data_IF_046252975414
#
_entry.id   IF_046252975414
#
_cell.length_a   1.000
_cell.length_b   1.000
_cell.length_c   1.000
_cell.angle_alpha   90.00
_cell.angle_beta   90.00
_cell.angle_gamma   90.00
#
_symmetry.space_group_name_H-M   'P 1'
#
loop_
_entity.id
_entity.type
_entity.pdbx_description
1 polymer ?
#
# COMPACT_ATOMS: atom_id res chain seq x y z
N UNK A 1 -24.34 17.73 11.37
CA UNK A 1 -23.70 15.94 10.39
C UNK A 1 -23.47 16.01 9.38
N UNK A 2 -24.15 16.56 8.37
CA UNK A 2 -23.88 16.34 6.92
C UNK A 2 -22.53 17.38 6.37
N UNK A 3 -22.78 18.17 7.11
CA UNK A 3 -21.39 19.94 6.93
C UNK A 3 -20.41 19.06 7.58
N UNK A 4 -20.24 18.46 9.09
CA UNK A 4 -19.13 17.90 9.90
C UNK A 4 -18.18 16.96 8.78
N UNK A 5 -19.28 15.96 7.95
CA UNK A 5 -18.72 14.77 7.01
C UNK A 5 -18.50 15.83 5.70
N UNK A 6 -18.95 16.77 5.30
CA UNK A 6 -18.13 17.32 4.35
C UNK A 6 -16.53 18.28 4.58
N UNK A 7 -16.31 18.50 5.59
CA UNK A 7 -15.54 19.47 5.71
C UNK A 7 -14.34 18.03 6.33
N UNK A 8 -14.97 16.50 6.99
CA UNK A 8 -13.84 15.66 7.19
C UNK A 8 -13.52 15.18 6.09
N UNK A 9 -14.54 14.66 4.41
CA UNK A 9 -14.13 14.19 3.81
C UNK A 9 -13.09 15.58 2.80
N UNK A 10 -13.46 16.48 2.80
CA UNK A 10 -12.43 17.02 1.85
C UNK A 10 -11.19 17.41 2.82
N UNK A 11 -11.14 17.31 4.43
CA UNK A 11 -9.21 16.94 4.58
C UNK A 11 -8.89 15.55 4.00
N UNK A 12 -9.91 14.40 4.55
CA UNK A 12 -9.51 13.22 4.32
C UNK A 12 -8.80 13.29 2.64
N UNK A 13 -9.91 13.61 1.81
CA UNK A 13 -9.57 13.97 0.41
C UNK A 13 -8.17 14.82 -0.05
N UNK A 14 -8.03 15.90 0.72
CA UNK A 14 -6.39 16.03 0.45
C UNK A 14 -5.23 15.46 1.00
N UNK A 15 -5.55 14.53 1.69
CA UNK A 15 -4.40 13.46 2.66
C UNK A 15 -4.99 12.57 1.35
N UNK A 16 -5.36 11.51 1.22
CA UNK A 16 -5.49 10.81 0.07
C UNK A 16 -4.86 10.68 -0.78
N UNK A 17 -5.24 12.29 -1.65
CA UNK A 17 -4.87 12.71 -3.04
C UNK A 17 -3.44 12.37 -3.31
N UNK A 18 -2.38 12.96 -1.90
CA UNK A 18 -1.20 12.65 -2.18
C UNK A 18 -0.65 11.03 -2.51
N UNK A 19 -1.30 10.34 -1.29
CA UNK A 19 -1.35 8.96 -1.52
C UNK A 19 -1.66 8.13 -2.62
N UNK A 20 -2.65 8.86 -3.42
CA UNK A 20 -2.71 8.23 -5.07
C UNK A 20 -1.73 8.55 -6.02
N UNK A 21 -1.09 9.55 -5.64
CA UNK A 21 -0.02 9.97 -6.69
C UNK A 21 1.48 9.29 -6.06
N UNK A 22 1.41 8.52 -4.86
CA UNK A 22 2.64 7.83 -4.96
C UNK A 22 2.82 6.34 -5.83
N UNK A 23 1.66 6.09 -6.11
CA UNK A 23 1.75 4.72 -7.05
C UNK A 23 1.87 5.46 -8.79
N UNK A 24 1.24 6.44 -9.25
CA UNK A 24 1.79 6.79 -10.45
C UNK A 24 3.35 7.68 -10.50
N UNK A 25 4.00 7.91 -9.65
CA UNK A 25 5.07 7.90 -9.50
C UNK A 25 6.03 6.54 -9.95
N UNK A 26 5.83 5.68 -9.06
CA UNK A 26 6.14 4.25 -9.35
C UNK A 26 6.17 3.55 -10.55
N UNK A 27 4.79 4.09 -11.08
CA UNK A 27 4.49 3.24 -12.11
C UNK A 27 5.11 3.97 -13.67
N UNK A 28 5.47 5.13 -13.14
CA UNK A 28 6.70 6.02 -14.35
C UNK A 28 7.73 5.82 -14.45
N UNK A 29 7.92 5.31 -13.50
CA UNK A 29 9.67 4.93 -13.33
C UNK A 29 9.68 3.78 -13.56
N UNK A 30 8.80 2.53 -13.39
CA UNK A 30 8.62 0.91 -13.65
C UNK A 30 8.40 0.91 -15.40
N UNK A 31 8.44 1.58 -15.70
CA UNK A 31 8.86 2.19 -17.81
C UNK A 31 10.04 2.23 -18.04
N UNK A 32 10.88 2.35 -16.94
CA UNK A 32 12.66 2.08 -16.84
C UNK A 32 13.06 0.72 -17.57
N UNK A 33 13.86 0.68 -18.18
CA UNK A 33 14.69 -1.45 -18.55
C UNK A 33 14.93 -1.32 -16.79
N UNK A 34 15.77 -0.91 -16.12
CA UNK A 34 16.64 -0.96 -14.99
C UNK A 34 15.74 -0.48 -13.55
N UNK A 35 14.69 -0.79 -12.88
CA UNK A 35 14.12 -0.49 -11.87
C UNK A 35 14.48 0.03 -11.14
N UNK A 36 14.43 1.92 -10.88
CA UNK A 36 15.49 2.19 -9.67
C UNK A 36 15.70 1.98 -8.23
N UNK A 37 14.28 1.03 -7.69
CA UNK A 37 14.70 0.27 -6.52
C UNK A 37 14.83 -1.24 -6.64
N UNK A 38 16.14 -1.33 -8.09
CA UNK A 38 16.33 -2.39 -8.09
C UNK A 38 17.98 -2.60 -7.61
N UNK A 39 18.81 -3.50 -7.00
CA UNK A 39 20.11 -3.40 -6.39
C UNK A 39 21.19 -2.89 -7.96
N UNK A 40 20.47 -2.67 -8.83
CA UNK A 40 21.53 -2.59 -10.21
C UNK A 40 21.37 -0.92 -10.14
N UNK A 41 19.95 -0.51 -10.10
CA UNK A 41 18.92 0.78 -10.45
C UNK A 41 19.67 1.94 -9.00
N UNK A 42 19.49 1.20 -8.20
CA UNK A 42 20.31 2.12 -6.95
C UNK A 42 21.48 2.67 -7.12
N UNK A 43 22.56 2.23 -7.55
CA UNK A 43 23.72 2.55 -8.10
C UNK A 43 23.62 3.69 -8.62
N UNK A 44 22.81 4.11 -9.55
CA UNK A 44 23.04 5.12 -10.60
C UNK A 44 22.31 6.31 -9.51
N UNK A 45 21.60 6.36 -8.66
CA UNK A 45 21.06 7.44 -7.68
C UNK A 45 21.47 7.35 -6.26
N UNK A 46 22.00 6.49 -6.15
CA UNK A 46 22.65 6.27 -4.67
C UNK A 46 23.93 6.96 -4.27
N UNK A 47 24.89 7.57 -5.60
CA UNK A 47 26.46 7.67 -5.30
C UNK A 47 26.56 8.50 -4.13
N UNK A 48 25.51 9.44 -2.93
CA UNK A 48 25.93 9.84 -1.94
C UNK A 48 25.71 9.36 -0.95
N UNK A 49 24.71 8.02 -1.03
CA UNK A 49 24.36 7.12 0.23
C UNK A 49 25.45 6.29 0.84
N UNK A 50 26.34 6.46 0.18
CA UNK A 50 27.03 5.05 0.17
C UNK A 50 28.46 5.31 0.72
N UNK A 51 29.13 5.81 1.87
CA UNK A 51 29.78 5.83 2.62
C UNK A 51 29.86 5.96 4.09
N UNK A 52 28.87 6.25 4.75
CA UNK A 52 28.56 5.64 6.13
C UNK A 52 27.15 6.21 7.11
N UNK A 53 25.76 5.64 6.09
CA UNK A 53 24.50 5.97 6.80
C UNK A 53 23.45 5.29 6.66
N UNK A 54 23.68 4.56 5.60
CA UNK A 54 22.40 3.78 5.77
C UNK A 54 22.91 2.13 5.02
N UNK A 55 22.26 1.26 5.62
CA UNK A 55 22.80 -0.48 4.95
C UNK A 55 21.76 -0.90 4.35
N UNK A 56 21.83 -0.88 3.15
CA UNK A 56 20.55 -1.62 2.40
C UNK A 56 20.72 -2.71 2.05
N UNK A 57 19.55 -3.51 1.69
CA UNK A 57 19.15 -4.72 1.61
C UNK A 57 20.40 -5.60 0.51
N UNK A 58 20.80 -4.95 -0.39
CA UNK A 58 21.77 -4.90 -1.72
C UNK A 58 22.83 -4.82 -1.37
N UNK A 59 23.57 -4.71 0.16
CA UNK A 59 25.00 -4.76 0.51
C UNK A 59 24.91 -6.39 1.12
N UNK A 60 24.11 -6.63 1.54
CA UNK A 60 24.24 -8.37 2.18
C UNK A 60 24.41 -9.35 1.07
N UNK A 61 24.15 -8.93 -0.44
CA UNK A 61 24.22 -9.98 -1.41
C UNK A 61 25.83 -9.66 -1.85
N UNK A 62 26.47 -8.65 -1.55
CA UNK A 62 27.64 -8.47 -2.22
C UNK A 62 28.75 -9.19 -1.05
N UNK A 63 28.69 -10.00 -0.18
CA UNK A 63 29.51 -10.94 0.74
C UNK A 63 30.18 -9.89 1.64
N UNK A 64 30.14 -8.94 2.08
CA UNK A 64 30.72 -8.08 3.22
C UNK A 64 30.37 -8.79 4.34
N UNK A 65 31.45 -9.30 5.04
CA UNK A 65 31.74 -9.81 6.43
C UNK A 65 31.00 -9.02 7.51
N UNK A 66 29.91 -9.73 8.14
CA UNK A 66 29.61 -9.28 9.52
C UNK A 66 30.94 -8.68 10.39
N UNK A 67 30.90 -7.45 10.93
CA UNK A 67 32.45 -7.56 11.59
C UNK A 67 31.67 -7.74 12.94
N UNK A 68 32.56 -8.82 13.83
CA UNK A 68 32.71 -9.22 14.44
C UNK A 68 33.06 -8.39 15.81
N UNK A 69 31.88 -7.51 16.22
CA UNK A 69 32.03 -7.11 17.21
C UNK A 69 30.62 -7.70 18.32
N UNK A 70 30.80 -8.41 19.48
CA UNK A 70 30.18 -8.87 20.35
C UNK A 70 28.85 -8.10 21.20
N UNK A 71 28.36 -6.80 20.17
CA UNK A 71 27.13 -6.00 20.26
C UNK A 71 26.37 -6.56 19.89
N UNK A 72 24.76 -7.15 19.86
CA UNK A 72 23.96 -8.00 18.96
C UNK A 72 22.88 -6.03 18.79
N UNK A 73 23.62 -5.35 18.24
CA UNK A 73 23.37 -4.09 17.36
C UNK A 73 22.20 -4.67 16.21
N UNK A 74 20.71 -3.98 16.01
CA UNK A 74 19.84 -4.38 15.84
C UNK A 74 20.07 -3.77 14.02
N UNK A 75 20.88 -4.27 12.71
CA UNK A 75 21.01 -3.55 11.57
C UNK A 75 19.55 -3.30 11.30
N UNK A 76 18.60 -2.57 10.83
CA UNK A 76 17.33 -1.72 10.18
C UNK A 76 17.78 -1.99 8.98
N UNK A 77 17.79 -2.70 8.12
CA UNK A 77 17.68 -2.20 6.45
C UNK A 77 16.79 -1.52 6.01
N UNK A 78 16.89 -0.83 5.57
CA UNK A 78 16.01 0.05 4.56
C UNK A 78 15.95 -0.58 3.01
N UNK A 79 14.63 -0.90 2.92
CA UNK A 79 13.91 -1.25 1.32
C UNK A 79 14.27 -0.30 0.49
N UNK A 80 14.87 -0.47 -0.84
CA UNK A 80 15.41 0.34 -1.58
C UNK A 80 14.48 0.87 -2.58
N UNK A 81 13.25 0.71 -2.37
CA UNK A 81 11.79 1.21 -2.50
C UNK A 81 11.37 2.14 -1.85
N UNK A 82 11.23 2.32 -0.73
CA UNK A 82 10.87 3.37 0.73
C UNK A 82 12.32 4.14 0.42
N UNK A 83 13.71 4.01 0.59
CA UNK A 83 14.66 4.78 0.07
C UNK A 83 14.78 5.96 -1.02
N UNK A 84 14.00 4.88 -2.26
CA UNK A 84 13.85 5.85 -3.79
C UNK A 84 12.66 6.48 -3.12
N UNK A 85 11.53 6.59 -2.77
CA UNK A 85 10.83 7.48 -2.43
C UNK A 85 11.28 8.47 -1.36
N UNK A 86 11.98 8.12 -0.46
CA UNK A 86 12.54 9.04 0.37
C UNK A 86 13.67 10.38 -0.25
N UNK A 87 14.18 9.88 -1.45
CA UNK A 87 15.41 10.83 -2.37
C UNK A 87 14.46 11.31 -3.01
N UNK A 88 13.01 11.55 -3.14
CA UNK A 88 12.75 12.65 -3.61
C UNK A 88 11.99 13.79 -2.87
N UNK A 89 12.41 13.58 -1.65
CA UNK A 89 11.80 14.52 -0.94
C UNK A 89 13.14 15.18 -0.14
N UNK A 90 14.10 15.42 -0.73
CA UNK A 90 15.80 15.29 -0.17
C UNK A 90 16.21 14.74 0.93
N UNK A 91 15.98 13.39 1.05
CA UNK A 91 16.11 12.82 2.28
C UNK A 91 15.70 12.90 3.70
N UNK A 92 14.54 14.05 3.45
CA UNK A 92 14.05 13.88 5.09
C UNK A 92 13.20 12.65 5.46
N UNK A 93 13.42 12.29 7.00
CA UNK A 93 12.39 11.55 7.18
C UNK A 93 11.36 12.01 7.00
N UNK A 94 10.15 11.73 6.44
CA UNK A 94 8.95 11.52 6.84
C UNK A 94 7.84 11.25 7.60
N UNK A 95 8.49 11.08 8.82
CA UNK A 95 7.86 11.21 9.84
C UNK A 95 8.40 11.89 11.16
N UNK A 96 9.62 12.45 10.84
CA UNK A 96 10.04 13.27 12.26
C UNK A 96 9.75 14.61 12.08
N UNK A 97 9.57 15.47 13.13
CA UNK A 97 8.89 16.56 13.41
C UNK A 97 10.19 17.59 13.44
N UNK A 98 10.53 17.59 12.44
CA UNK A 98 11.88 18.47 12.23
C UNK A 98 11.63 19.68 12.04
N UNK A 99 12.08 21.03 12.60
CA UNK A 99 11.87 21.92 12.76
C UNK A 99 11.85 22.96 11.55
N UNK A 100 12.47 23.02 9.98
CA UNK A 100 12.47 23.79 9.27
C UNK A 100 12.31 23.07 7.87
N UNK A 101 11.18 23.96 7.29
CA UNK A 101 10.54 24.05 6.11
C UNK A 101 9.24 23.30 5.36
N UNK A 102 8.68 23.89 4.82
CA UNK A 102 7.74 23.00 3.69
C UNK A 102 8.77 22.18 2.44
N UNK A 103 8.83 21.22 2.00
CA UNK A 103 8.91 20.77 1.06
C UNK A 103 8.47 20.15 -0.12
N UNK A 104 8.62 20.41 -1.05
CA UNK A 104 7.58 19.78 -1.99
C UNK A 104 8.11 19.55 -3.32
N UNK A 105 8.30 17.84 -3.50
CA UNK A 105 8.75 17.59 -4.10
C UNK A 105 8.38 16.95 -5.73
N UNK A 106 8.53 18.03 -6.77
CA UNK A 106 7.59 18.39 -7.93
C UNK A 106 7.14 17.58 -8.63
N UNK A 107 8.24 16.05 -8.86
CA UNK A 107 7.67 15.06 -9.35
C UNK A 107 6.15 14.46 -8.34
N UNK A 108 6.08 14.34 -7.30
CA UNK A 108 4.48 14.01 -6.39
C UNK A 108 3.53 14.78 -6.60
N UNK A 109 4.23 16.29 -6.54
CA UNK A 109 3.34 17.12 -7.03
C UNK A 109 3.15 17.19 -8.22
N UNK A 110 3.74 16.99 -9.64
CA UNK A 110 2.90 17.02 -10.68
C UNK A 110 1.81 15.57 -11.05
N UNK A 111 2.53 14.13 -9.95
CA UNK A 111 1.51 13.15 -9.97
C UNK A 111 0.36 13.54 -9.36
N UNK A 112 -0.08 14.62 -8.66
CA UNK A 112 -0.95 14.62 -7.81
C UNK A 112 -1.42 15.68 -8.43
N UNK A 113 -1.00 16.66 -9.12
CA UNK A 113 -2.43 17.07 -10.22
C UNK A 113 -2.60 16.42 -11.08
N UNK A 114 -1.76 15.46 -11.67
CA UNK A 114 -2.25 14.49 -13.03
C UNK A 114 -3.82 13.80 -12.42
N UNK A 115 -3.40 13.34 -10.69
CA UNK A 115 -4.50 12.23 -10.19
C UNK A 115 -5.69 13.51 -9.70
N UNK A 116 -5.76 14.66 -10.10
CA UNK A 116 -6.87 15.64 -10.21
C UNK A 116 -7.30 15.90 -11.34
N UNK A 117 -6.37 15.89 -12.11
CA UNK A 117 -6.98 15.87 -13.57
C UNK A 117 -7.51 14.52 -13.80
N UNK A 118 -7.29 13.48 -14.03
CA UNK A 118 -7.83 12.31 -14.30
C UNK A 118 -9.08 12.33 -13.50
N UNK A 119 -9.67 12.38 -12.37
CA UNK A 119 -10.43 12.28 -11.51
C UNK A 119 -11.62 13.31 -11.85
N UNK A 120 -10.91 14.69 -12.16
CA UNK A 120 -12.22 16.07 -12.80
C UNK A 120 -12.32 15.55 -14.36
N UNK A 121 -11.52 14.76 -15.27
CA UNK A 121 -11.69 14.87 -16.62
C UNK A 121 -12.89 13.35 -16.65
N UNK A 122 -13.10 12.74 -15.25
CA UNK A 122 -13.77 11.57 -15.47
C UNK A 122 -15.36 12.22 -14.95
N UNK A 123 -15.36 13.22 -14.58
CA UNK A 123 -16.67 13.56 -13.58
C UNK A 123 -16.97 14.54 -14.75
N UNK A 124 -16.57 15.11 -15.40
CA UNK A 124 -16.39 15.94 -17.05
C UNK A 124 -17.25 15.31 -17.92
N UNK A 125 -16.35 14.08 -18.15
CA UNK A 125 -17.22 13.44 -19.20
C UNK A 125 -18.09 12.64 -19.05
N UNK A 126 -18.20 12.00 -17.79
CA UNK A 126 -19.64 11.30 -17.32
C UNK A 126 -20.02 12.05 -16.27
N UNK A 127 -20.75 13.06 -17.35
CA UNK A 127 -22.05 13.62 -16.18
C UNK A 127 -23.38 13.02 -15.62
N UNK A 128 -23.71 11.61 -16.32
CA UNK A 128 -24.57 10.83 -15.70
C UNK A 128 -23.98 9.63 -14.74
N UNK A 129 -24.70 9.86 -13.71
CA UNK A 129 -24.38 8.46 -12.52
C UNK A 129 -24.29 7.59 -13.00
N UNK A 130 -25.05 6.89 -13.63
CA UNK A 130 -25.16 5.21 -14.24
C UNK A 130 -23.88 5.18 -15.59
N UNK A 131 -23.78 6.58 -16.38
CA UNK A 131 -21.92 5.52 -16.56
C UNK A 131 -21.22 5.71 -15.98
N UNK A 132 -21.30 6.47 -15.59
CA UNK A 132 -19.81 6.64 -14.21
C UNK A 132 -19.61 5.30 -13.22
N UNK A 133 -20.59 4.84 -13.04
CA UNK A 133 -21.04 3.48 -11.95
C UNK A 133 -20.76 2.24 -12.82
N UNK A 134 -20.89 2.45 -13.90
CA UNK A 134 -20.45 1.16 -15.24
C UNK A 134 -18.85 1.38 -15.30
N UNK A 135 -18.24 2.69 -15.10
CA UNK A 135 -16.64 2.94 -15.59
C UNK A 135 -16.36 2.40 -14.45
N UNK A 136 -16.77 2.66 -13.14
CA UNK A 136 -15.88 2.30 -11.96
C UNK A 136 -16.42 0.56 -11.43
N UNK A 137 -17.26 0.12 -11.98
CA UNK A 137 -17.17 -1.20 -12.20
C UNK A 137 -15.85 -1.85 -13.01
N UNK A 138 -15.90 -1.29 -13.93
CA UNK A 138 -14.75 -1.86 -14.86
C UNK A 138 -13.43 -1.99 -14.23
N UNK A 139 -13.91 -0.76 -13.53
CA UNK A 139 -11.77 -0.32 -12.65
C UNK A 139 -11.93 -1.03 -11.56
N UNK A 140 -13.25 -1.46 -11.21
CA UNK A 140 -13.04 -2.20 -9.59
C UNK A 140 -12.70 -3.89 -9.75
N UNK A 141 -13.22 -4.26 -11.39
CA UNK A 141 -13.61 -5.41 -11.47
C UNK A 141 -11.56 -5.83 -11.98
N UNK A 142 -11.13 -5.05 -13.01
CA UNK A 142 -9.78 -4.83 -13.05
C UNK A 142 -8.73 -4.74 -11.83
N UNK A 143 -9.32 -4.16 -11.08
CA UNK A 143 -8.47 -4.27 -9.64
C UNK A 143 -8.52 -5.76 -9.11
N UNK A 144 -9.66 -6.20 -9.25
CA UNK A 144 -9.64 -7.42 -8.65
C UNK A 144 -9.38 -8.36 -9.28
N UNK A 145 -8.98 -8.44 -10.76
CA UNK A 145 -8.10 -9.46 -11.70
C UNK A 145 -6.76 -9.16 -11.11
N UNK A 146 -6.15 -7.86 -11.08
CA UNK A 146 -4.62 -7.41 -11.07
C UNK A 146 -4.38 -7.92 -9.52
N UNK A 147 -5.14 -8.39 -8.47
CA UNK A 147 -4.94 -8.62 -7.46
C UNK A 147 -4.78 -9.95 -7.28
N UNK A 148 -5.37 -10.87 -8.00
CA UNK A 148 -5.94 -12.24 -8.30
C UNK A 148 -4.33 -13.06 -8.72
N UNK A 149 -4.38 -11.93 -9.96
CA UNK A 149 -2.66 -12.35 -10.56
C UNK A 149 -2.09 -12.42 -9.33
N UNK A 150 -1.64 -10.90 -8.33
CA UNK A 150 -0.77 -10.79 -7.76
C UNK A 150 -0.67 -12.12 -6.86
N UNK A 151 -1.83 -11.91 -6.17
CA UNK A 151 -1.56 -13.29 -4.62
C UNK A 151 -1.43 -14.67 -5.57
N UNK A 152 -1.50 -14.75 -6.66
CA UNK A 152 -1.33 -15.97 -7.56
C UNK A 152 0.08 -16.25 -7.53
N UNK A 153 0.79 -14.95 -7.96
CA UNK A 153 1.87 -15.23 -8.21
C UNK A 153 3.03 -15.17 -7.17
N UNK A 154 2.69 -14.44 -5.88
CA UNK A 154 3.02 -14.41 -4.45
C UNK A 154 3.02 -15.70 -3.80
N UNK A 155 1.79 -16.63 -4.05
CA UNK A 155 1.75 -17.84 -3.81
C UNK A 155 2.81 -18.81 -4.14
N UNK A 156 3.59 -18.48 -5.30
CA UNK A 156 4.81 -19.23 -6.14
C UNK A 156 5.68 -18.62 -5.41
N UNK A 157 6.02 -18.30 -4.40
CA UNK A 157 6.83 -17.74 -4.26
C UNK A 157 8.39 -18.26 -3.09
N UNK A 158 7.36 -18.90 -1.77
CA UNK A 158 7.57 -19.94 -1.22
C UNK A 158 8.27 -21.41 -1.65
N UNK A 159 9.11 -21.78 -1.24
CA UNK A 159 9.64 -23.36 -1.24
C UNK A 159 8.16 -24.12 -1.10
N UNK A 160 7.85 -24.26 -0.04
CA UNK A 160 6.79 -24.91 0.13
C UNK A 160 5.11 -23.94 0.11
N UNK A 161 4.59 -23.63 -0.70
CA UNK A 161 3.55 -22.99 -0.77
C UNK A 161 2.29 -23.47 -0.52
N UNK A 162 1.99 -25.06 0.34
CA UNK A 162 1.10 -25.34 0.71
C UNK A 162 1.03 -25.06 2.31
N UNK A 163 2.28 -25.62 2.99
CA UNK A 163 2.58 -25.15 3.97
C UNK A 163 2.55 -23.45 4.76
N UNK A 164 2.93 -22.67 3.75
CA UNK A 164 2.47 -21.26 3.84
C UNK A 164 1.09 -21.20 3.81
N UNK A 165 0.51 -21.36 3.18
CA UNK A 165 -0.84 -21.12 3.31
C UNK A 165 -1.49 -21.85 4.39
N UNK A 166 -1.56 -22.97 4.77
CA UNK A 166 -1.86 -23.44 5.64
C UNK A 166 -1.39 -22.84 7.05
N UNK A 167 -0.14 -22.26 7.29
CA UNK A 167 0.63 -21.28 8.41
C UNK A 167 -0.14 -20.11 8.70
N UNK A 168 -0.46 -19.47 7.40
CA UNK A 168 -1.23 -17.89 7.70
C UNK A 168 -2.52 -18.37 7.67
N UNK A 169 -3.44 -19.44 7.74
CA UNK A 169 -5.06 -19.47 8.49
C UNK A 169 -4.70 -19.72 9.70
N UNK A 170 -3.50 -20.58 10.50
CA UNK A 170 -3.66 -21.13 11.77
C UNK A 170 -2.38 -19.73 12.60
N UNK A 171 -3.35 -18.91 13.30
CA UNK A 171 -2.60 -18.03 14.60
C UNK A 171 -2.38 -18.67 15.68
N UNK A 172 -1.00 -18.28 16.14
CA UNK A 172 -0.98 -19.07 17.49
C UNK A 172 -2.09 -17.87 18.03
N UNK A 173 -2.35 -18.77 19.39
CA UNK A 173 -3.44 -18.15 20.39
C UNK A 173 -3.00 -16.86 21.02
N UNK A 174 -1.73 -16.66 20.87
CA UNK A 174 -1.09 -15.05 21.86
C UNK A 174 -1.27 -14.12 20.80
N UNK A 175 -1.14 -14.31 19.85
CA UNK A 175 -1.44 -13.52 18.61
C UNK A 175 -2.44 -13.15 18.86
N UNK A 176 -3.54 -14.01 18.63
CA UNK A 176 -5.03 -13.92 18.29
C UNK A 176 -5.51 -12.67 19.33
N UNK A 177 -4.92 -13.34 20.68
CA UNK A 177 -5.56 -12.37 22.28
C UNK A 177 -4.97 -11.07 21.75
N UNK A 178 -3.86 -10.90 21.47
CA UNK A 178 -3.02 -9.40 21.71
C UNK A 178 -3.60 -8.74 20.57
N UNK A 179 -4.40 -9.33 18.95
CA UNK A 179 -4.71 -8.61 17.91
C UNK A 179 -6.13 -8.42 18.69
N UNK A 180 -7.01 -9.07 19.30
CA UNK A 180 -8.21 -9.05 19.15
C UNK A 180 -8.85 -7.56 19.23
N UNK A 181 -8.06 -6.86 20.33
CA UNK A 181 -8.98 -5.37 20.99
C UNK A 181 -8.64 -4.37 19.71
N UNK A 182 -8.18 -4.57 18.06
CA UNK A 182 -7.42 -3.75 17.39
C UNK A 182 -8.88 -3.97 16.14
N UNK A 183 -9.73 -5.59 16.19
CA UNK A 183 -10.08 -5.46 15.52
C UNK A 183 -11.85 -4.63 15.11
N UNK A 184 -12.67 -4.45 16.04
CA UNK A 184 -13.21 -2.81 15.86
C UNK A 184 -13.09 -1.92 15.15
N UNK A 185 -12.04 -1.35 15.74
CA UNK A 185 -11.33 0.07 14.64
C UNK A 185 -11.01 -0.40 13.08
N UNK A 186 -10.26 -2.13 13.20
CA UNK A 186 -10.34 -2.14 11.96
C UNK A 186 -11.45 -2.51 10.83
N UNK A 187 -12.73 -2.93 11.48
CA UNK A 187 -13.37 -2.89 10.94
C UNK A 187 -14.55 -1.66 10.42
N UNK A 188 -14.18 -0.60 12.00
CA UNK A 188 -14.90 0.51 10.99
C UNK A 188 -14.30 1.38 10.00
N UNK A 189 -12.69 1.39 9.85
CA UNK A 189 -12.00 1.92 9.29
C UNK A 189 -11.78 1.44 7.86
N UNK A 190 -12.42 -0.28 7.65
CA UNK A 190 -12.33 -0.77 6.63
C UNK A 190 -13.63 -0.52 5.78
N UNK A 191 -14.56 -0.39 6.42
CA UNK A 191 -15.61 -0.31 5.94
C UNK A 191 -16.51 1.28 5.43
N UNK A 192 -15.58 2.21 6.29
CA UNK A 192 -15.69 3.65 6.22
C UNK A 192 -17.58 4.11 6.62
N UNK A 193 -17.83 3.18 7.60
CA UNK A 193 -18.84 3.61 8.21
C UNK A 193 -19.17 4.65 8.56
N UNK A 194 -19.98 5.58 8.60
CA UNK A 194 -20.13 7.26 9.02
C UNK A 194 -19.54 8.06 7.81
N UNK A 195 -18.78 7.84 7.10
CA UNK A 195 -18.14 8.91 6.16
C UNK A 195 -19.26 9.56 5.18
N UNK A 196 -20.66 9.10 4.94
CA UNK A 196 -21.82 9.38 4.66
C UNK A 196 -21.47 9.10 3.05
N UNK A 197 -20.38 8.41 2.59
CA UNK A 197 -20.36 7.51 0.93
C UNK A 197 -21.06 6.31 0.50
N UNK A 198 -21.80 5.62 1.66
CA UNK A 198 -22.76 4.39 1.79
C UNK A 198 -24.04 4.95 1.91
N UNK A 199 -24.58 5.90 2.46
CA UNK A 199 -26.16 6.41 2.32
C UNK A 199 -26.03 7.15 1.17
N UNK A 200 -24.89 8.06 0.94
CA UNK A 200 -25.30 9.00 -0.39
C UNK A 200 -25.48 7.29 -1.61
N UNK A 201 -24.63 6.84 -1.52
CA UNK A 201 -24.75 5.84 -2.98
C UNK A 201 -26.35 5.35 -2.74
N UNK A 202 -26.66 4.57 -1.72
CA UNK A 202 -27.79 4.16 -1.03
C UNK A 202 -29.03 4.57 -1.69
N UNK A 203 -28.88 6.25 -1.77
CA UNK A 203 -29.95 6.92 -1.91
C UNK A 203 -30.25 7.18 -3.37
N UNK A 204 -29.02 6.41 -4.33
CA UNK A 204 -29.83 6.53 -5.63
C UNK A 204 -30.19 5.04 -6.22
N UNK A 205 -30.36 3.95 -5.43
CA UNK A 205 -30.97 2.45 -5.23
C UNK A 205 -32.46 2.57 -5.79
N UNK A 206 -32.92 1.79 -6.52
CA UNK A 206 -34.34 1.56 -6.88
C UNK A 206 -35.34 0.97 -5.46
N UNK A 207 -36.23 1.27 -4.70
CA UNK A 207 -36.58 1.43 -4.01
C UNK A 207 -37.13 -0.37 -3.34
N UNK A 208 -37.51 -1.07 -4.80
CA UNK A 208 -37.07 -2.26 -4.21
C UNK A 208 -35.65 -3.60 -4.76
N UNK A 209 -34.60 -2.38 -4.20
CA UNK A 209 -33.37 -3.13 -4.28
C UNK A 209 -33.09 -4.23 -3.29
N UNK A 210 -32.34 -5.48 -3.19
CA UNK A 210 -32.41 -6.11 -2.17
C UNK A 210 -31.19 -5.59 -1.42
N UNK A 211 -31.07 -4.66 -0.55
CA UNK A 211 -30.44 -4.21 0.14
C UNK A 211 -29.69 -5.52 0.99
N UNK A 212 -30.10 -6.22 1.83
CA UNK A 212 -29.27 -7.07 2.79
C UNK A 212 -28.24 -8.03 1.99
N UNK A 213 -28.81 -8.52 0.58
CA UNK A 213 -28.25 -9.04 0.01
C UNK A 213 -27.33 -8.54 -0.77
N UNK A 214 -27.17 -7.26 -1.13
CA UNK A 214 -25.96 -6.30 -1.96
C UNK A 214 -24.74 -6.08 -0.56
N UNK A 215 -25.34 -5.89 0.89
CA UNK A 215 -24.68 -5.63 2.03
C UNK A 215 -23.67 -6.45 2.38
N UNK A 216 -24.52 -7.95 1.88
CA UNK A 216 -23.39 -9.08 2.36
C UNK A 216 -22.61 -9.49 1.31
N UNK A 217 -22.85 -9.34 0.25
CA UNK A 217 -21.83 -9.14 -1.24
C UNK A 217 -20.41 -8.09 -0.75
N UNK A 218 -21.20 -7.18 -0.25
CA UNK A 218 -20.12 -6.02 -0.09
C UNK A 218 -18.94 -6.45 1.07
N UNK A 219 -19.73 -6.98 2.22
CA UNK A 219 -18.91 -7.21 3.19
C UNK A 219 -17.87 -8.85 2.59
N UNK A 220 -18.23 -9.32 2.30
CA UNK A 220 -17.67 -10.72 1.87
C UNK A 220 -16.43 -10.41 0.20
N UNK A 221 -16.84 -9.39 -0.23
CA UNK A 221 -15.48 -8.77 -0.71
C UNK A 221 -14.86 -8.27 -0.55
N UNK A 222 -14.63 -7.45 0.71
CA UNK A 222 -13.97 -6.25 1.04
C UNK A 222 -13.22 -7.45 2.35
N UNK A 223 -13.56 -8.36 2.51
CA UNK A 223 -12.96 -9.30 3.56
C UNK A 223 -11.87 -10.16 2.69
N UNK A 224 -12.43 -10.30 1.33
CA UNK A 224 -11.45 -10.99 0.23
C UNK A 224 -10.58 -10.21 -0.17
N UNK A 225 -10.45 -8.90 -0.52
CA UNK A 225 -9.37 -8.05 -0.66
C UNK A 225 -8.59 -7.97 0.80
N UNK A 226 -9.08 -7.50 1.56
CA UNK A 226 -7.98 -7.68 2.90
C UNK A 226 -7.21 -9.04 3.07
N UNK A 227 -8.05 -10.17 2.70
CA UNK A 227 -7.31 -11.63 3.07
C UNK A 227 -5.94 -11.43 2.02
N UNK A 228 -6.29 -11.14 0.94
CA UNK A 228 -5.16 -11.03 -0.10
C UNK A 228 -3.90 -10.43 0.14
N UNK A 229 -4.58 -9.26 0.10
CA UNK A 229 -3.19 -8.20 0.53
C UNK A 229 -2.62 -8.60 1.94
N UNK A 230 -3.22 -9.45 2.90
CA UNK A 230 -2.45 -9.94 4.43
C UNK A 230 -1.43 -11.10 4.05
N UNK A 231 -2.63 -11.91 2.80
CA UNK A 231 -1.55 -13.31 2.44
C UNK A 231 -0.15 -12.52 1.94
N UNK A 232 -0.58 -11.40 1.15
CA UNK A 232 1.37 -10.96 0.21
C UNK A 232 1.62 -10.48 0.92
N UNK A 233 1.40 -9.61 2.29
CA UNK A 233 2.65 -9.24 3.10
C UNK A 233 3.06 -10.12 4.16
N UNK A 234 2.46 -11.40 4.53
CA UNK A 234 2.53 -12.53 5.10
C UNK A 234 3.75 -13.52 4.46
N UNK A 235 3.07 -13.47 3.57
CA UNK A 235 4.91 -13.99 2.18
C UNK A 235 5.53 -13.94 1.91
N UNK A 236 5.69 -12.60 2.07
CA UNK A 236 6.61 -11.60 1.62
C UNK A 236 7.52 -11.42 3.51
N UNK A 237 7.09 -11.21 3.87
CA UNK A 237 7.98 -11.44 5.08
C UNK A 237 8.31 -12.49 5.50
N UNK A 238 7.92 -13.42 5.72
CA UNK A 238 8.74 -14.84 6.10
C UNK A 238 9.49 -14.98 4.79
N UNK A 239 9.18 -14.96 3.17
CA UNK A 239 10.40 -14.97 2.46
C UNK A 239 11.29 -14.19 3.11
N UNK A 240 11.49 -12.77 3.45
CA UNK A 240 12.53 -12.10 3.96
C UNK A 240 13.24 -12.46 5.26
N UNK A 241 12.70 -12.95 6.14
CA UNK A 241 12.93 -13.30 7.58
C UNK A 241 13.81 -14.72 6.96
N UNK A 242 13.02 -15.86 6.21
CA UNK A 242 13.82 -17.17 5.85
C UNK A 242 15.23 -16.57 5.33
N UNK A 243 14.99 -15.33 4.36
CA UNK A 243 16.54 -15.41 3.83
C UNK A 243 17.70 -14.86 4.65
N UNK A 244 17.22 -14.23 5.62
CA UNK A 244 18.32 -13.53 6.74
C UNK A 244 18.15 -14.44 8.11
N UNK A 245 17.59 -15.66 7.99
CA UNK A 245 18.02 -16.89 9.39
C UNK A 245 18.56 -17.79 9.05
N UNK A 246 19.18 -17.87 7.67
CA UNK A 246 20.00 -18.52 7.06
C UNK A 246 21.57 -18.71 7.45
N UNK A 247 21.54 -16.85 8.11
CA UNK A 247 23.14 -16.61 8.49
C UNK A 247 23.23 -16.54 9.31
N UNK A 248 22.81 -17.34 10.59
CA UNK A 248 23.45 -17.49 12.04
C UNK A 248 23.47 -18.92 12.35
#
# INVERSE_FOLDING_TARGET
IGYISLAVNLGALTYYSVFAAVPLVYLFHSMRPTLPWSCEGLKSWSYNFTENDVRHLCHILSNETLPKNDFTWFVTHEIPSNLFLKSRFNHMELFEPNTEGFFISWEVLLCTLLTWTLITGLFYKYNSLEKLSNVLRYGIFSTFVLLLIAVIRFALVPKDPLNSIYDFFIPSWDTFLNGFPTVGIFVISAYGVGWGTIISLASFNKFKTKLIQNSWTICVGQMLIFLSFAYIVYVTDNYYDGEFSIDV
#
